data_IF_650843997213
#
_entry.id   IF_650843997213
#
_cell.length_a   1.000
_cell.length_b   1.000
_cell.length_c   1.000
_cell.angle_alpha   90.00
_cell.angle_beta   90.00
_cell.angle_gamma   90.00
#
_symmetry.space_group_name_H-M   'P 1'
#
loop_
_entity.id
_entity.type
_entity.pdbx_description
1 polymer ?
#
# COMPACT_ATOMS: atom_id res chain seq x y z
N UNK A 1 -6.39 4.00 -10.11
CA UNK A 1 -5.65 5.10 -9.88
C UNK A 1 -6.14 5.78 -8.44
N UNK A 2 -7.33 6.51 -8.30
CA UNK A 2 -7.46 7.05 -7.43
C UNK A 2 -7.31 5.90 -5.48
N UNK A 3 -8.69 4.96 -6.16
CA UNK A 3 -8.57 3.87 -4.85
C UNK A 3 -7.43 4.14 -4.72
N UNK A 4 -6.00 3.33 -5.63
CA UNK A 4 -5.27 2.91 -4.70
C UNK A 4 -4.51 4.06 -3.94
N UNK A 5 -4.15 5.06 -4.27
CA UNK A 5 -4.07 5.96 -3.82
C UNK A 5 -4.25 6.24 -2.26
N UNK A 6 -5.86 6.94 -2.59
CA UNK A 6 -6.54 6.65 -0.89
C UNK A 6 -6.43 5.53 -0.35
N UNK A 7 -6.09 4.32 -0.38
CA UNK A 7 -6.21 3.52 0.69
C UNK A 7 -4.17 3.48 1.10
N UNK A 8 -3.40 3.54 0.19
CA UNK A 8 -2.22 4.06 0.06
C UNK A 8 -1.59 5.04 1.16
N UNK A 9 -2.48 6.11 1.44
CA UNK A 9 -2.47 6.92 1.93
C UNK A 9 -3.03 6.42 2.95
N UNK A 10 -4.16 6.11 3.69
CA UNK A 10 -4.99 5.74 4.99
C UNK A 10 -4.04 4.74 5.46
N UNK A 11 -3.89 3.43 4.87
CA UNK A 11 -2.69 2.42 5.71
C UNK A 11 -1.10 2.94 5.62
N UNK A 12 -0.78 4.27 5.17
CA UNK A 12 0.61 4.54 5.83
C UNK A 12 0.79 5.13 7.36
N UNK A 13 1.90 4.68 7.79
CA UNK A 13 2.81 3.18 7.99
C UNK A 13 2.72 2.21 7.79
N UNK A 14 2.65 0.98 6.81
CA UNK A 14 2.00 0.01 6.66
C UNK A 14 2.72 -0.63 7.96
N UNK A 15 3.77 -0.67 8.43
CA UNK A 15 4.64 -0.94 9.77
C UNK A 15 5.46 0.23 10.69
N UNK A 16 5.27 0.81 11.55
CA UNK A 16 6.26 1.49 11.92
C UNK A 16 7.29 1.22 12.93
N UNK A 17 8.43 1.08 12.23
CA UNK A 17 9.49 0.68 12.62
C UNK A 17 10.70 1.63 13.98
N UNK A 18 9.81 2.92 14.02
CA UNK A 18 10.90 3.65 14.52
C UNK A 18 9.84 3.91 16.33
N UNK A 19 8.78 3.84 16.22
CA UNK A 19 8.02 3.86 17.47
C UNK A 19 8.34 3.51 18.40
N UNK A 20 8.56 3.16 19.77
CA UNK A 20 8.25 1.87 20.58
C UNK A 20 6.66 2.06 21.16
N UNK A 21 5.73 1.40 20.71
CA UNK A 21 4.75 1.45 21.17
C UNK A 21 4.10 0.67 22.40
N UNK A 22 3.54 1.75 23.00
CA UNK A 22 2.80 0.77 24.38
C UNK A 22 1.91 0.26 23.62
N UNK A 23 1.21 -1.12 24.40
CA UNK A 23 0.60 -2.60 24.02
C UNK A 23 -0.82 -1.78 23.26
N UNK A 24 -1.63 -0.71 23.45
CA UNK A 24 -2.90 -0.07 23.15
C UNK A 24 -2.97 -0.05 21.64
N UNK A 25 -1.48 0.38 21.34
CA UNK A 25 -1.15 0.71 19.82
C UNK A 25 -0.41 -0.75 19.40
N UNK A 26 -0.18 -1.78 19.39
CA UNK A 26 0.19 -2.55 19.02
C UNK A 26 -0.95 -3.38 18.22
N UNK A 27 -2.37 -3.42 19.19
CA UNK A 27 -3.62 -3.66 18.63
C UNK A 27 -3.60 -3.20 17.19
N UNK A 28 -3.48 -1.98 17.30
CA UNK A 28 -3.97 -0.69 15.73
C UNK A 28 -2.61 -0.86 15.11
N UNK A 29 -1.45 -1.22 15.20
CA UNK A 29 -0.77 -1.62 14.06
C UNK A 29 -1.06 -2.62 13.32
N UNK A 30 -1.46 -3.97 13.84
CA UNK A 30 -2.20 -5.21 13.80
C UNK A 30 -2.83 -5.37 12.66
N UNK A 31 -4.16 -4.38 13.24
CA UNK A 31 -4.92 -3.91 12.75
C UNK A 31 -5.11 -3.69 11.16
N UNK A 32 -3.82 -2.36 11.17
CA UNK A 32 -3.52 -1.72 9.54
C UNK A 32 -3.18 -2.68 8.75
N UNK A 33 -1.91 -3.58 9.32
CA UNK A 33 -0.90 -4.45 8.48
C UNK A 33 -2.86 -5.80 7.85
N UNK A 34 -3.40 -5.93 8.74
CA UNK A 34 -4.50 -6.80 7.98
C UNK A 34 -5.32 -6.09 7.16
N UNK A 35 -5.78 -5.04 7.35
CA UNK A 35 -6.95 -4.40 6.80
C UNK A 35 -6.13 -4.02 5.42
N UNK A 36 -5.10 -3.37 5.47
CA UNK A 36 -3.84 -3.15 4.55
C UNK A 36 -3.96 -4.66 3.75
N UNK A 37 -3.04 -5.71 3.90
CA UNK A 37 -3.19 -7.20 2.59
C UNK A 37 -4.72 -6.84 2.25
N UNK A 38 -5.68 -6.64 3.35
CA UNK A 38 -6.85 -7.06 2.88
C UNK A 38 -7.57 -6.74 1.36
N UNK A 39 -7.24 -4.66 1.71
CA UNK A 39 -7.29 -3.70 0.48
C UNK A 39 -6.56 -4.11 -0.18
N UNK A 40 -4.87 -3.76 -0.70
CA UNK A 40 -4.11 -4.55 -1.60
C UNK A 40 -4.74 -5.60 -2.36
N UNK A 41 -4.65 -6.58 -1.99
CA UNK A 41 -5.14 -8.01 -2.83
C UNK A 41 -6.51 -7.90 -3.55
N UNK A 42 -7.67 -6.87 -2.84
CA UNK A 42 -8.83 -6.62 -3.25
C UNK A 42 -8.64 -5.72 -4.21
N UNK A 43 -7.54 -4.38 -4.47
CA UNK A 43 -7.29 -3.94 -5.46
C UNK A 43 -6.75 -4.49 -6.88
N UNK A 44 -5.61 -5.61 -6.24
CA UNK A 44 -4.98 -6.56 -7.36
C UNK A 44 -6.17 -6.99 -8.20
N UNK A 45 -7.28 -8.01 -7.32
CA UNK A 45 -8.12 -8.04 -8.01
C UNK A 45 -8.63 -7.35 -8.80
N UNK A 46 -9.24 -6.09 -8.66
CA UNK A 46 -10.18 -5.30 -9.45
C UNK A 46 -9.29 -4.72 -10.27
N UNK A 47 -8.11 -4.49 -10.74
CA UNK A 47 -6.95 -4.48 -11.58
C UNK A 47 -6.74 -5.31 -12.43
N UNK A 48 -6.93 -6.44 -12.16
CA UNK A 48 -6.40 -8.01 -13.05
C UNK A 48 -7.80 -8.06 -13.91
N UNK A 49 -9.05 -7.76 -13.74
CA UNK A 49 -10.08 -7.35 -14.32
C UNK A 49 -9.92 -6.22 -15.66
N UNK A 50 -9.75 -5.41 -14.62
CA UNK A 50 -9.82 -3.84 -15.81
C UNK A 50 -8.51 -3.36 -16.47
N UNK A 51 -6.88 -4.47 -16.42
CA UNK A 51 -6.05 -4.23 -17.26
C UNK A 51 -5.67 -5.31 -17.24
N UNK A 52 -6.76 -6.65 -18.11
CA UNK A 52 -5.64 -8.06 -18.15
C UNK A 52 -4.82 -7.75 -19.35
N UNK A 53 -4.77 -7.44 -20.18
CA UNK A 53 -3.69 -7.46 -20.97
C UNK A 53 -2.53 -6.47 -20.94
N UNK A 54 -2.39 -5.67 -19.85
CA UNK A 54 -1.50 -4.86 -19.49
C UNK A 54 0.19 -5.60 -19.52
N UNK A 55 1.13 -5.23 -19.47
CA UNK A 55 2.52 -5.03 -19.01
C UNK A 55 2.61 -5.40 -17.32
N UNK A 56 3.33 -6.37 -16.68
CA UNK A 56 3.67 -5.86 -15.62
C UNK A 56 4.76 -4.91 -14.83
N UNK A 57 5.17 -4.57 -16.25
CA UNK A 57 6.19 -3.38 -15.83
C UNK A 57 5.00 -2.23 -15.70
N UNK A 58 4.08 -1.78 -16.70
CA UNK A 58 3.00 -0.88 -16.35
C UNK A 58 2.30 -0.99 -15.02
N UNK A 59 2.03 -2.03 -14.55
CA UNK A 59 0.95 -2.36 -13.39
C UNK A 59 2.39 -1.93 -12.28
N UNK A 60 3.02 -2.57 -12.01
CA UNK A 60 4.37 -2.21 -11.12
C UNK A 60 4.48 -0.44 -10.86
N UNK A 61 4.68 0.35 -12.30
CA UNK A 61 4.63 1.90 -12.46
C UNK A 61 3.50 2.72 -11.99
N UNK A 62 2.51 1.86 -12.21
CA UNK A 62 0.98 2.60 -11.50
C UNK A 62 1.16 2.32 -9.89
N UNK A 63 0.98 1.14 -9.73
CA UNK A 63 0.78 1.12 -8.22
C UNK A 63 1.82 1.84 -7.56
N UNK A 64 3.12 1.96 -7.94
CA UNK A 64 4.36 2.66 -7.42
C UNK A 64 4.04 4.28 -7.60
N UNK A 65 3.86 4.63 -8.40
CA UNK A 65 3.24 6.09 -8.55
C UNK A 65 1.91 6.27 -7.44
N UNK A 66 0.89 5.49 -7.73
CA UNK A 66 -0.19 5.43 -6.59
C UNK A 66 -0.29 5.67 -5.18
N UNK A 67 1.16 4.97 -5.01
CA UNK A 67 1.33 5.04 -3.81
C UNK A 67 2.30 5.81 -2.62
N UNK A 68 3.32 6.30 -3.80
CA UNK A 68 3.85 7.55 -3.39
C UNK A 68 2.98 9.00 -3.49
N UNK A 69 2.28 9.01 -4.37
CA UNK A 69 0.96 10.22 -3.93
C UNK A 69 0.22 10.08 -3.04
N UNK A 70 0.01 8.28 -2.36
CA UNK A 70 -0.54 8.45 -1.72
C UNK A 70 0.11 8.39 -0.14
N UNK A 71 0.82 8.53 0.20
CA UNK A 71 2.20 9.30 0.64
C UNK A 71 2.01 10.55 1.11
N UNK A 72 2.42 11.39 -0.10
CA UNK A 72 2.47 12.31 0.11
C UNK A 72 1.40 13.15 0.62
N UNK A 73 0.45 12.76 -0.31
CA UNK A 73 -1.27 13.13 0.79
C UNK A 73 -1.23 12.84 2.30
N UNK A 74 -0.63 11.71 2.78
CA UNK A 74 -0.68 11.55 4.41
C UNK A 74 0.57 12.45 4.72
N UNK A 75 1.12 12.41 4.18
CA UNK A 75 2.05 14.17 4.51
C UNK A 75 1.45 15.22 4.90
N UNK A 76 1.16 15.47 3.66
CA UNK A 76 0.08 16.82 3.66
C UNK A 76 -1.00 17.15 4.72
N UNK A 77 -1.67 16.00 5.19
CA UNK A 77 -2.38 15.40 6.41
C UNK A 77 -2.09 16.03 7.78
N UNK A 78 -1.22 15.22 8.42
CA UNK A 78 -0.50 15.38 9.50
C UNK A 78 0.38 16.33 9.22
N UNK A 79 0.46 16.93 8.20
CA UNK A 79 1.74 18.20 8.31
C UNK A 79 1.70 19.36 9.61
N UNK A 80 2.58 18.56 10.38
CA UNK A 80 3.03 20.03 12.05
C UNK A 80 2.73 18.89 12.41
N UNK A 81 2.49 17.70 12.35
CA UNK A 81 1.98 16.90 13.58
C UNK A 81 3.22 16.14 14.02
N UNK A 82 3.76 15.81 15.19
CA UNK A 82 4.80 15.17 15.39
C UNK A 82 4.83 13.45 14.88
N UNK A 83 3.80 13.23 14.50
CA UNK A 83 3.57 12.04 14.19
C UNK A 83 4.17 11.36 12.56
N UNK A 84 4.38 12.85 12.38
CA UNK A 84 5.04 12.88 10.74
C UNK A 84 6.49 12.39 10.81
N UNK A 85 7.65 12.82 12.07
CA UNK A 85 8.42 12.07 12.33
C UNK A 85 8.63 11.09 12.52
N UNK A 86 7.70 10.45 13.12
CA UNK A 86 8.01 8.67 13.07
C UNK A 86 7.58 7.92 12.46
N UNK A 87 6.39 8.52 11.46
CA UNK A 87 5.34 7.79 10.29
C UNK A 87 6.52 7.84 8.83
N UNK A 88 7.32 9.19 8.52
CA UNK A 88 7.68 9.18 7.62
C UNK A 88 9.84 8.81 7.39
N UNK A 89 9.84 7.88 8.12
CA UNK A 89 11.33 7.27 8.50
C UNK A 89 11.89 6.47 7.03
N UNK A 90 13.18 6.71 6.52
CA UNK A 90 12.99 5.81 5.51
C UNK A 90 13.30 4.34 5.38
N UNK A 91 13.54 3.69 6.76
CA UNK A 91 12.69 2.51 6.86
C UNK A 91 11.04 2.08 6.50
N UNK A 92 10.44 3.06 7.19
CA UNK A 92 8.65 3.22 7.06
C UNK A 92 8.48 3.56 5.55
N UNK A 93 8.93 4.38 4.73
CA UNK A 93 8.74 4.64 3.57
C UNK A 93 9.08 3.05 2.57
N UNK A 94 10.27 2.79 2.81
CA UNK A 94 10.80 1.33 1.76
C UNK A 94 9.91 0.13 2.28
N UNK A 95 9.58 0.14 3.14
CA UNK A 95 8.63 -0.79 3.78
C UNK A 95 7.22 -0.36 3.18
N UNK A 96 6.73 0.10 3.17
CA UNK A 96 5.26 0.66 2.78
C UNK A 96 5.18 0.71 1.02
N UNK A 97 6.33 0.94 0.35
CA UNK A 97 6.59 0.75 -0.84
C UNK A 97 6.21 0.05 -1.43
N UNK A 98 7.36 -1.20 -0.96
CA UNK A 98 7.50 -2.71 -0.96
C UNK A 98 6.52 -3.33 -0.83
N UNK A 99 5.74 -3.33 -0.08
CA UNK A 99 4.55 -4.47 0.43
C UNK A 99 3.88 -3.92 -0.12
N UNK A 100 3.00 -2.37 -0.59
CA UNK A 100 2.20 -2.01 -1.25
C UNK A 100 2.30 -2.56 -2.86
N UNK A 101 3.31 -2.00 -3.43
CA UNK A 101 3.67 -2.37 -4.66
C UNK A 101 3.49 -4.06 -4.94
N UNK A 102 4.17 -5.06 -4.25
CA UNK A 102 4.41 -5.81 -4.33
C UNK A 102 3.27 -6.60 -4.27
N UNK A 103 2.31 -6.54 -3.21
CA UNK A 103 0.93 -7.48 -2.32
C UNK A 103 0.30 -7.21 -4.13
N UNK A 104 0.04 -6.05 -4.37
CA UNK A 104 -0.85 -5.29 -5.58
C UNK A 104 -0.83 -5.88 -6.62
N UNK A 105 0.26 -5.83 -7.10
CA UNK A 105 0.78 -6.04 -8.38
C UNK A 105 1.00 -7.71 -8.36
N UNK A 106 1.78 -8.32 -7.48
CA UNK A 106 1.54 -9.67 -7.23
C UNK A 106 0.10 -10.59 -6.88
N UNK A 107 -0.67 -9.79 -6.69
CA UNK A 107 -2.27 -10.08 -7.02
C UNK A 107 -2.68 -10.13 -8.13
N UNK A 108 -2.30 -8.89 -8.41
CA UNK A 108 -2.49 -8.70 -10.40
C UNK A 108 -2.47 -10.49 -11.06
N UNK A 109 -1.16 -10.00 -11.09
CA UNK A 109 0.01 -10.60 -11.81
C UNK A 109 -0.86 -12.72 -11.39
N UNK A 110 -1.18 -12.64 -10.39
CA UNK A 110 -1.70 -13.98 -10.19
C UNK A 110 -3.09 -14.47 -11.12
N UNK A 111 -4.11 -13.39 -10.39
CA UNK A 111 -5.24 -13.30 -10.94
C UNK A 111 -5.48 -12.88 -12.81
N UNK A 112 -4.38 -12.43 -13.10
CA UNK A 112 -4.65 -12.26 -14.78
C UNK A 112 -3.70 -14.25 -15.40
N UNK A 113 -3.44 -14.82 -14.28
CA UNK A 113 -2.55 -15.64 -14.77
C UNK A 113 -3.81 -17.01 -15.14
N UNK A 114 -4.29 -17.03 -13.83
CA UNK A 114 -5.95 -17.86 -13.49
C UNK A 114 -6.65 -17.41 -14.97
N UNK A 115 -6.97 -16.12 -14.83
CA UNK A 115 -8.11 -16.03 -15.96
C UNK A 115 -7.75 -16.24 -17.50
N UNK A 116 -6.60 -15.98 -17.84
CA UNK A 116 -5.97 -16.99 -19.06
C UNK A 116 -5.21 -18.14 -19.08
N UNK A 117 -6.14 -18.96 -18.04
CA UNK A 117 -6.08 -20.89 -17.77
C UNK A 117 -7.32 -21.12 -17.45
N UNK A 118 -8.71 -20.18 -18.12
CA UNK A 118 -9.82 -20.07 -18.18
C UNK A 118 -10.36 -20.26 -19.47
#
# INVERSE_FOLDING_TARGET
MLAVTFITCCMFPFLNLTKETPIRMEVANWLVIVVSIMFYHSIGQAEAKLFPNSSAMFIGLFNLIATIVGMGIRFLLEFGEVSNTYNFTIPNIILHILISVVLISGTWLFYKKLANKN
#
